data_IF_442165063928
#
_entry.id   IF_442165063928
#
_cell.length_a   1.000
_cell.length_b   1.000
_cell.length_c   1.000
_cell.angle_alpha   90.00
_cell.angle_beta   90.00
_cell.angle_gamma   90.00
#
_symmetry.space_group_name_H-M   'P 1'
#
loop_
_entity.id
_entity.type
_entity.pdbx_description
1 polymer ?
#
# COMPACT_ATOMS: atom_id res chain seq x y z
N UNK A 1 14.81 3.90 0.27
CA UNK A 1 14.45 3.34 -0.78
C UNK A 1 15.74 2.98 -1.56
N UNK A 2 15.95 1.77 -2.20
CA UNK A 2 17.17 0.95 -2.87
C UNK A 2 16.60 1.79 -4.11
N UNK A 3 17.91 1.90 -5.05
CA UNK A 3 17.96 2.63 -6.60
C UNK A 3 17.34 1.30 -7.31
N UNK A 4 17.77 0.01 -6.93
CA UNK A 4 17.12 -1.02 -7.26
C UNK A 4 15.44 -1.24 -7.25
N UNK A 5 15.00 -0.81 -6.73
CA UNK A 5 13.50 -0.51 -6.10
C UNK A 5 12.99 0.42 -7.07
N UNK A 6 13.32 1.75 -7.26
CA UNK A 6 12.84 2.55 -7.73
C UNK A 6 12.97 2.47 -9.75
N UNK A 7 14.09 1.57 -10.16
CA UNK A 7 13.71 0.64 -11.27
C UNK A 7 12.75 0.29 -11.51
N UNK A 8 12.58 -0.63 -10.67
CA UNK A 8 11.40 -1.58 -10.51
C UNK A 8 10.46 -0.98 -10.64
N UNK A 9 9.84 0.15 -9.88
CA UNK A 9 8.73 0.29 -9.94
C UNK A 9 8.46 1.39 -11.40
N UNK A 10 9.28 2.04 -11.47
CA UNK A 10 9.41 2.36 -12.81
C UNK A 10 8.96 1.87 -13.86
N UNK A 11 9.73 0.56 -14.18
CA UNK A 11 9.48 0.10 -15.26
C UNK A 11 7.83 -0.73 -15.56
N UNK A 12 7.61 -1.16 -14.27
CA UNK A 12 6.39 -1.44 -13.53
C UNK A 12 5.13 -0.40 -13.89
N UNK A 13 5.48 0.44 -14.16
CA UNK A 13 4.45 2.28 -14.16
C UNK A 13 4.16 2.47 -15.45
N UNK A 14 5.19 1.59 -16.34
CA UNK A 14 4.77 1.50 -17.68
C UNK A 14 4.55 0.43 -18.61
N UNK A 15 4.35 0.16 -17.48
CA UNK A 15 3.30 -1.13 -18.28
C UNK A 15 4.32 -2.49 -18.86
N UNK A 16 5.86 -2.63 -18.24
CA UNK A 16 6.91 -3.43 -18.86
C UNK A 16 6.83 -4.52 -17.85
N UNK A 17 6.96 -6.07 -18.22
CA UNK A 17 6.90 -7.52 -18.25
C UNK A 17 8.01 -7.43 -17.49
N UNK A 18 8.12 -7.92 -16.40
CA UNK A 18 9.98 -8.47 -15.89
C UNK A 18 9.92 -10.08 -16.72
N UNK A 19 11.16 -10.52 -17.14
CA UNK A 19 10.78 -12.05 -17.57
C UNK A 19 12.05 -12.35 -16.98
N UNK A 20 13.07 -12.19 -15.48
CA UNK A 20 14.08 -12.89 -14.92
C UNK A 20 15.16 -12.56 -14.82
N UNK A 21 16.06 -13.35 -13.96
CA UNK A 21 17.82 -12.55 -14.19
C UNK A 21 18.22 -13.44 -15.76
N UNK A 22 18.87 -12.57 -16.65
CA UNK A 22 19.82 -12.96 -17.46
C UNK A 22 21.11 -12.69 -17.04
N UNK A 23 21.76 -13.76 -16.96
CA UNK A 23 23.15 -14.19 -16.28
C UNK A 23 24.23 -12.45 -15.97
N UNK A 24 24.66 -12.45 -14.75
CA UNK A 24 25.58 -10.56 -15.05
C UNK A 24 24.84 -9.74 -14.23
N UNK A 25 23.70 -9.97 -13.42
CA UNK A 25 23.05 -8.62 -12.34
C UNK A 25 21.87 -7.80 -13.69
N UNK A 26 21.30 -8.62 -14.81
CA UNK A 26 21.00 -7.85 -15.79
C UNK A 26 19.74 -8.78 -15.29
N UNK A 27 18.40 -7.91 -15.45
CA UNK A 27 16.84 -7.66 -15.35
C UNK A 27 16.42 -7.59 -16.54
N UNK A 28 16.06 -8.84 -17.42
CA UNK A 28 15.33 -8.56 -18.78
C UNK A 28 13.95 -8.28 -18.42
N UNK A 29 13.36 -7.45 -19.39
CA UNK A 29 12.55 -6.76 -19.43
C UNK A 29 11.41 -6.60 -21.12
N UNK A 30 10.13 -6.99 -20.97
CA UNK A 30 9.40 -6.92 -21.91
C UNK A 30 8.25 -5.10 -22.04
N UNK A 31 8.76 -4.76 -22.95
CA UNK A 31 8.40 -3.29 -23.27
C UNK A 31 6.64 -3.30 -23.33
N UNK A 32 5.55 -2.51 -23.35
CA UNK A 32 4.56 -2.69 -24.21
C UNK A 32 4.13 -2.70 -25.43
N UNK A 33 5.31 -2.58 -26.05
CA UNK A 33 5.78 -1.94 -27.60
C UNK A 33 6.21 -3.61 -28.19
N UNK A 34 6.14 -4.26 -27.64
CA UNK A 34 6.68 -6.12 -27.48
C UNK A 34 8.31 -5.59 -27.79
N UNK A 35 9.36 -4.43 -27.34
CA UNK A 35 10.40 -4.40 -27.04
C UNK A 35 11.21 -5.00 -25.98
N UNK A 36 12.61 -5.66 -26.14
CA UNK A 36 12.85 -6.29 -25.19
C UNK A 36 13.93 -5.16 -24.74
N UNK A 37 14.12 -4.85 -23.18
CA UNK A 37 15.17 -4.22 -22.52
C UNK A 37 15.80 -5.02 -21.48
N UNK A 38 17.12 -4.12 -21.35
CA UNK A 38 17.82 -4.93 -20.23
C UNK A 38 18.71 -4.19 -19.42
N UNK A 39 18.18 -4.25 -17.67
CA UNK A 39 18.60 -3.48 -17.23
C UNK A 39 19.82 -3.95 -15.84
N UNK A 40 20.77 -3.07 -15.82
CA UNK A 40 21.48 -3.88 -14.52
C UNK A 40 21.42 -3.64 -13.57
N UNK A 41 21.12 -4.29 -12.48
CA UNK A 41 21.08 -4.34 -11.24
C UNK A 41 21.56 -3.82 -10.23
N UNK A 42 22.77 -3.45 -10.71
CA UNK A 42 24.01 -2.69 -9.96
C UNK A 42 23.76 -1.26 -9.92
N UNK A 43 23.39 -0.57 -8.98
CA UNK A 43 22.93 0.66 -8.64
C UNK A 43 23.91 1.60 -8.36
N UNK A 44 24.90 1.56 -9.10
CA UNK A 44 25.75 2.56 -8.81
C UNK A 44 26.06 4.16 -8.90
N UNK A 45 25.01 4.35 -9.65
CA UNK A 45 24.51 5.80 -10.17
C UNK A 45 23.35 6.52 -9.96
N UNK A 46 23.13 7.59 -9.25
CA UNK A 46 21.11 7.72 -9.67
C UNK A 46 21.17 8.53 -10.88
N UNK A 47 22.04 8.41 -11.98
CA UNK A 47 22.21 8.37 -13.44
C UNK A 47 21.60 7.50 -14.06
N UNK A 48 21.46 6.34 -13.56
CA UNK A 48 21.46 5.39 -13.79
C UNK A 48 19.86 5.09 -14.28
N UNK A 49 19.31 5.87 -13.22
CA UNK A 49 17.74 5.70 -13.28
C UNK A 49 16.93 7.04 -14.12
N UNK A 50 17.52 7.86 -14.28
CA UNK A 50 17.66 8.96 -15.49
C UNK A 50 18.01 8.57 -16.95
N UNK A 51 18.84 7.50 -17.23
CA UNK A 51 19.38 6.82 -18.67
C UNK A 51 18.32 6.01 -18.80
N UNK A 52 17.52 5.37 -17.76
CA UNK A 52 16.72 4.00 -18.46
C UNK A 52 15.57 4.86 -18.75
N UNK A 53 14.73 6.00 -18.38
CA UNK A 53 13.93 6.62 -17.96
C UNK A 53 13.72 7.13 -19.74
N UNK A 54 14.92 7.93 -20.22
CA UNK A 54 15.27 8.44 -21.19
C UNK A 54 15.05 7.13 -22.24
N UNK A 55 15.61 6.43 -22.39
CA UNK A 55 15.95 5.17 -23.23
C UNK A 55 14.81 4.44 -23.25
N UNK A 56 13.81 3.93 -22.17
CA UNK A 56 12.57 3.28 -22.32
C UNK A 56 11.60 4.04 -23.10
N UNK A 57 11.86 5.88 -22.95
CA UNK A 57 10.62 6.47 -23.78
C UNK A 57 11.22 6.42 -24.89
N UNK A 58 12.35 6.38 -25.19
CA UNK A 58 12.91 6.57 -26.65
C UNK A 58 12.35 5.23 -27.39
N UNK A 59 12.89 3.89 -26.84
CA UNK A 59 11.85 2.58 -27.64
C UNK A 59 10.38 2.66 -27.59
N UNK A 60 9.83 3.51 -26.47
CA UNK A 60 8.17 3.83 -26.61
C UNK A 60 7.97 4.45 -27.45
N UNK A 61 8.66 5.23 -28.32
CA UNK A 61 8.51 6.39 -29.22
C UNK A 61 7.60 7.81 -28.59
N UNK A 62 7.90 7.20 -27.23
CA UNK A 62 6.80 8.66 -26.26
C UNK A 62 8.00 10.23 -25.82
N UNK A 63 9.21 10.48 -27.07
CA UNK A 63 9.57 11.23 -27.46
C UNK A 63 8.64 12.15 -28.22
N UNK A 64 8.10 13.72 -27.61
CA UNK A 64 7.85 14.52 -28.73
C UNK A 64 8.79 14.65 -30.21
N UNK A 65 8.06 14.81 -31.12
CA UNK A 65 8.13 14.89 -32.38
C UNK A 65 9.19 16.60 -32.51
N UNK A 66 10.32 15.97 -32.83
CA UNK A 66 11.45 17.09 -32.66
C UNK A 66 12.81 16.00 -32.71
N UNK A 67 13.34 15.71 -33.75
CA UNK A 67 14.41 15.17 -34.35
C UNK A 67 14.90 13.78 -35.20
N UNK A 68 14.65 14.16 -36.43
CA UNK A 68 14.69 13.08 -37.38
C UNK A 68 16.26 12.53 -37.31
N UNK A 69 16.46 11.29 -37.24
CA UNK A 69 17.92 11.10 -37.69
C UNK A 69 18.81 10.84 -36.66
N UNK A 70 19.18 9.73 -36.79
CA UNK A 70 20.90 8.81 -36.37
C UNK A 70 21.64 10.07 -36.18
N UNK A 71 21.77 11.27 -35.30
CA UNK A 71 23.57 11.81 -35.07
C UNK A 71 24.45 11.20 -34.60
N UNK A 72 25.44 10.69 -35.13
CA UNK A 72 26.66 10.37 -34.84
C UNK A 72 27.03 11.48 -33.54
N UNK A 73 27.62 11.14 -32.38
CA UNK A 73 28.18 11.83 -31.21
C UNK A 73 29.30 13.08 -32.00
N UNK A 74 28.91 14.33 -32.18
CA UNK A 74 30.21 15.43 -32.21
C UNK A 74 29.28 15.82 -31.40
N UNK A 75 30.03 16.14 -29.95
CA UNK A 75 30.38 16.84 -28.72
C UNK A 75 30.71 18.13 -29.22
N UNK A 76 30.11 19.58 -29.41
CA UNK A 76 30.54 20.35 -29.36
C UNK A 76 29.35 21.48 -29.20
N UNK A 77 28.48 21.38 -29.46
CA UNK A 77 27.52 22.35 -29.60
C UNK A 77 25.62 22.71 -28.32
N UNK A 78 26.23 21.93 -27.26
CA UNK A 78 24.66 21.80 -26.35
C UNK A 78 24.33 22.18 -25.06
N UNK A 79 25.17 23.80 -25.06
CA UNK A 79 25.49 24.47 -24.17
C UNK A 79 24.52 25.76 -24.62
N UNK A 80 23.46 26.22 -25.67
CA UNK A 80 22.93 27.13 -25.43
C UNK A 80 21.43 26.79 -25.46
N UNK A 81 20.90 27.70 -24.65
CA UNK A 81 19.39 27.57 -24.09
C UNK A 81 18.56 27.10 -23.28
N UNK A 82 18.90 26.78 -21.49
CA UNK A 82 17.53 27.05 -21.33
C UNK A 82 17.21 27.97 -21.12
N UNK A 83 16.03 28.17 -21.84
CA UNK A 83 14.33 28.94 -21.51
C UNK A 83 14.29 29.09 -20.41
N UNK A 84 14.21 29.96 -19.38
CA UNK A 84 13.86 30.52 -18.23
C UNK A 84 12.25 29.79 -18.17
N UNK A 85 11.69 30.22 -19.02
CA UNK A 85 10.33 30.05 -19.09
C UNK A 85 10.04 28.52 -18.57
N UNK A 86 10.78 27.73 -19.70
CA UNK A 86 10.61 26.16 -19.37
C UNK A 86 10.75 25.89 -18.03
N UNK A 87 12.02 26.39 -17.39
CA UNK A 87 12.05 26.16 -15.50
C UNK A 87 11.09 26.62 -14.72
N UNK A 88 10.42 27.61 -15.30
CA UNK A 88 9.70 28.08 -14.83
C UNK A 88 7.98 27.37 -14.52
N UNK A 89 7.81 27.10 -15.97
CA UNK A 89 6.82 25.79 -15.95
C UNK A 89 6.62 24.77 -15.45
N UNK A 90 7.93 24.09 -15.84
CA UNK A 90 8.90 22.71 -15.04
C UNK A 90 8.41 23.13 -13.21
N UNK A 91 8.67 24.03 -12.79
CA UNK A 91 8.74 24.68 -11.27
C UNK A 91 7.26 24.55 -10.51
N UNK A 92 5.99 25.18 -11.60
CA UNK A 92 4.92 25.23 -11.52
C UNK A 92 4.13 23.86 -11.51
N UNK A 93 4.18 23.43 -12.59
CA UNK A 93 4.16 21.67 -12.46
C UNK A 93 4.46 21.11 -11.39
N UNK A 94 5.72 20.93 -10.60
CA UNK A 94 6.11 20.52 -9.21
C UNK A 94 5.84 20.84 -8.28
N UNK A 95 5.38 22.00 -7.89
CA UNK A 95 4.20 22.68 -6.92
C UNK A 95 2.63 22.02 -7.32
N UNK A 96 1.98 21.63 -8.26
CA UNK A 96 0.70 21.22 -8.15
C UNK A 96 1.20 20.40 -7.97
N UNK A 97 1.90 19.49 -8.68
CA UNK A 97 1.74 17.82 -8.26
C UNK A 97 2.06 17.59 -6.57
N UNK A 98 3.13 18.33 -5.94
CA UNK A 98 3.62 18.08 -4.75
C UNK A 98 2.22 18.63 -4.09
N UNK A 99 1.17 19.72 -4.13
CA UNK A 99 -0.18 19.46 -3.58
C UNK A 99 -1.24 19.02 -3.41
N UNK A 100 -1.33 18.76 -4.85
CA UNK A 100 -2.39 17.33 -5.20
C UNK A 100 -1.56 15.88 -4.50
N UNK A 101 -0.62 15.86 -4.24
CA UNK A 101 0.16 14.54 -3.48
C UNK A 101 -0.34 14.76 -2.22
N UNK A 102 -0.12 15.77 -1.23
CA UNK A 102 -0.55 16.51 0.17
C UNK A 102 -1.74 16.28 0.34
N UNK A 103 -2.77 16.51 -0.87
CA UNK A 103 -4.35 16.25 -0.20
C UNK A 103 -4.25 14.97 -0.54
N UNK A 104 -4.09 14.07 -1.27
CA UNK A 104 -4.30 12.53 -1.67
C UNK A 104 -3.48 12.05 -0.27
N UNK A 105 -2.19 12.22 0.48
CA UNK A 105 -2.20 11.86 1.67
C UNK A 105 -2.77 11.44 2.37
N UNK A 106 -3.06 13.40 3.11
CA UNK A 106 -4.11 13.75 4.00
C UNK A 106 -5.88 12.76 3.92
N UNK A 107 -6.40 12.51 3.16
CA UNK A 107 -7.39 11.81 2.53
C UNK A 107 -7.40 10.31 2.78
N UNK A 108 -6.11 9.71 2.28
CA UNK A 108 -6.09 8.10 2.85
C UNK A 108 -5.98 8.22 4.68
N UNK A 109 -5.12 9.11 5.34
CA UNK A 109 -4.81 9.02 6.89
C UNK A 109 -6.16 9.60 7.19
N UNK A 110 -6.94 9.86 6.65
CA UNK A 110 -8.78 10.42 7.37
C UNK A 110 -9.62 8.82 6.95
N UNK A 111 -9.60 8.05 6.04
CA UNK A 111 -10.11 6.79 5.57
C UNK A 111 -9.75 5.49 6.19
N UNK A 112 -8.27 5.68 6.55
CA UNK A 112 -7.75 5.14 7.76
C UNK A 112 -8.18 4.68 9.22
N UNK A 113 -8.59 6.34 9.47
CA UNK A 113 -8.72 6.51 10.92
C UNK A 113 -10.23 6.43 11.05
N UNK A 114 -11.13 6.53 10.15
CA UNK A 114 -13.04 6.29 10.17
C UNK A 114 -12.47 4.48 10.01
N UNK A 115 -11.89 4.10 9.14
CA UNK A 115 -11.91 2.13 9.06
C UNK A 115 -10.96 1.85 10.36
N UNK A 116 -10.56 2.17 11.14
CA UNK A 116 -10.46 2.23 12.73
C UNK A 116 -11.26 2.35 13.40
N UNK A 117 -12.08 3.37 13.36
CA UNK A 117 -13.25 3.79 14.34
C UNK A 117 -14.47 2.65 14.11
N UNK A 118 -14.77 2.47 12.30
CA UNK A 118 -15.25 1.64 12.35
C UNK A 118 -15.49 0.47 12.55
N UNK A 119 -14.17 -0.40 12.98
CA UNK A 119 -13.76 -1.28 12.96
C UNK A 119 -14.06 -1.75 15.06
N UNK A 120 -13.70 -0.91 15.76
CA UNK A 120 -14.05 -0.47 17.79
C UNK A 120 -15.51 -0.57 17.23
N UNK A 121 -16.03 0.14 16.62
CA UNK A 121 -17.65 0.21 16.82
C UNK A 121 -18.23 -1.40 16.63
N UNK A 122 -17.67 -1.94 15.90
CA UNK A 122 -18.40 -3.13 15.55
C UNK A 122 -17.89 -4.48 16.62
N UNK A 123 -16.32 -4.41 17.19
CA UNK A 123 -16.01 -5.30 18.37
C UNK A 123 -16.98 -4.75 19.27
N UNK A 124 -16.78 -3.65 19.74
CA UNK A 124 -17.77 -2.73 20.93
C UNK A 124 -19.42 -4.17 21.03
N UNK A 125 -20.22 -3.87 19.96
CA UNK A 125 -21.29 -4.24 19.29
C UNK A 125 -21.38 -5.77 19.55
N UNK A 126 -20.20 -6.37 19.02
CA UNK A 126 -19.87 -7.84 19.41
C UNK A 126 -20.00 -8.43 20.65
N UNK A 127 -18.95 -7.54 21.40
CA UNK A 127 -18.97 -7.75 22.78
C UNK A 127 -20.35 -7.38 23.77
N UNK A 128 -20.97 -6.32 23.47
CA UNK A 128 -22.20 -6.28 24.13
C UNK A 128 -23.17 -7.19 23.77
N UNK A 129 -23.31 -7.80 22.92
CA UNK A 129 -24.16 -8.94 22.59
C UNK A 129 -23.73 -10.49 22.78
N UNK A 130 -22.70 -10.42 23.13
CA UNK A 130 -22.21 -11.38 23.75
C UNK A 130 -22.40 -11.66 25.39
N UNK A 131 -22.37 -10.33 26.06
CA UNK A 131 -22.83 -9.88 27.21
C UNK A 131 -24.06 -10.28 27.30
N UNK A 132 -25.25 -9.77 26.27
CA UNK A 132 -26.47 -9.90 26.50
C UNK A 132 -26.79 -11.18 26.37
N UNK A 133 -26.31 -12.26 25.44
CA UNK A 133 -26.71 -13.58 25.19
C UNK A 133 -26.21 -14.45 26.30
N UNK A 134 -25.12 -13.76 26.97
CA UNK A 134 -24.52 -14.24 28.60
C UNK A 134 -25.35 -14.20 29.46
N UNK A 135 -25.69 -13.10 29.26
CA UNK A 135 -27.07 -12.93 30.65
C UNK A 135 -28.11 -13.41 30.31
N UNK A 136 -28.60 -13.92 29.34
CA UNK A 136 -30.20 -14.32 28.89
C UNK A 136 -29.79 -15.77 29.23
N UNK A 137 -28.57 -16.35 28.95
CA UNK A 137 -28.33 -17.50 29.98
C UNK A 137 -28.35 -17.69 30.98
N UNK A 138 -27.51 -16.83 31.81
CA UNK A 138 -27.40 -16.94 33.42
C UNK A 138 -28.94 -16.85 33.61
N UNK A 139 -29.81 -15.76 33.51
CA UNK A 139 -31.03 -16.14 34.03
C UNK A 139 -31.67 -17.16 33.53
N UNK A 140 -31.40 -17.84 32.55
CA UNK A 140 -32.32 -19.26 32.11
C UNK A 140 -32.16 -20.21 33.39
N UNK A 141 -30.48 -20.22 33.58
CA UNK A 141 -30.13 -21.56 34.28
C UNK A 141 -30.28 -21.15 35.93
N UNK A 142 -30.77 -19.60 36.46
CA UNK A 142 -31.27 -19.51 37.93
C UNK A 142 -32.23 -19.59 37.87
N UNK A 143 -33.29 -19.77 37.00
CA UNK A 143 -34.86 -20.43 36.68
C UNK A 143 -34.92 -21.95 36.86
N UNK A 144 -34.05 -22.84 36.39
CA UNK A 144 -33.66 -23.91 36.40
C UNK A 144 -33.23 -24.21 37.93
N UNK A 145 -32.20 -23.48 38.55
CA UNK A 145 -31.91 -24.31 39.54
C UNK A 145 -32.41 -23.26 40.59
N UNK A 146 -33.68 -23.15 40.79
CA UNK A 146 -34.16 -22.69 42.26
C UNK A 146 -33.84 -23.11 43.34
N UNK A 147 -33.29 -22.44 44.30
CA UNK A 147 -32.94 -23.44 45.49
C UNK A 147 -33.62 -23.90 46.20
N UNK A 148 -33.17 -25.39 46.50
CA UNK A 148 -34.07 -26.39 46.71
C UNK A 148 -34.39 -25.80 48.16
N UNK A 149 -35.48 -25.34 48.92
CA UNK A 149 -36.13 -25.01 50.04
C UNK A 149 -35.19 -25.76 51.27
N UNK A 150 -34.20 -25.43 51.77
CA UNK A 150 -33.69 -26.53 52.54
C UNK A 150 -34.07 -27.01 53.58
N UNK A 151 -34.37 -28.41 53.60
CA UNK A 151 -35.36 -29.21 54.35
C UNK A 151 -34.88 -29.16 55.65
N UNK A 152 -35.49 -27.47 56.78
CA UNK A 152 -35.55 -27.81 58.06
C UNK A 152 -35.57 -28.59 58.67
N UNK A 153 -34.99 -29.94 58.47
CA UNK A 153 -34.93 -30.91 59.72
C UNK A 153 -36.01 -30.71 60.97
N UNK A 154 -37.11 -30.77 61.11
CA UNK A 154 -37.43 -30.76 62.62
C UNK A 154 -37.37 -31.95 63.18
N UNK A 155 -36.49 -31.82 64.18
CA UNK A 155 -36.14 -32.94 64.60
C UNK A 155 -37.14 -33.11 65.55
N UNK A 156 -38.46 -34.24 65.57
CA UNK A 156 -39.11 -33.97 66.32
C UNK A 156 -38.42 -35.46 67.57
N UNK A 157 -38.65 -34.71 68.73
CA UNK A 157 -38.48 -35.31 70.23
C UNK A 157 -39.31 -36.40 70.37
N UNK A 158 -38.97 -37.72 69.65
CA UNK A 158 -39.57 -38.87 70.37
C UNK A 158 -38.26 -39.86 70.74
N UNK A 159 -37.97 -39.70 71.75
CA UNK A 159 -37.65 -40.50 72.76
C UNK A 159 -37.58 -40.07 73.81
N UNK A 160 -38.75 -40.06 74.64
CA UNK A 160 -38.90 -39.37 76.27
C UNK A 160 -39.78 -40.74 76.41
N UNK A 161 -39.81 -41.96 76.03
CA UNK A 161 -40.66 -42.46 76.95
C UNK A 161 -39.50 -43.95 77.17
N UNK A 162 -39.29 -44.16 77.72
CA UNK A 162 -38.60 -45.44 78.67
C UNK A 162 -37.41 -44.74 79.75
#
# INVERSE_FOLDING_TARGET
>A
MSLSNEIRDYMLSIGAVRHGHTGGDHIKWSLPNGQKYFTSLTPSDSRALLNIKSETRRMLGLTSEGGKKAASYSKKDACSGFSMEAVRKEQQHSAAIREITGRATAAIKRIDALLIEAQRNRDQREGEWLVEQYMAHKATLERYYQPVPALTCKSNAVMAMA
#
